data_IF_552642707960
#
_entry.id   IF_552642707960
#
_cell.length_a   1.000
_cell.length_b   1.000
_cell.length_c   1.000
_cell.angle_alpha   90.00
_cell.angle_beta   90.00
_cell.angle_gamma   90.00
#
_symmetry.space_group_name_H-M   'P 1'
#
loop_
_entity.id
_entity.type
_entity.pdbx_description
1 polymer ?
#
# COMPACT_ATOMS: atom_id res chain seq x y z
N UNK A 1 6.92 -14.72 36.17
CA UNK A 1 7.83 -13.79 35.49
C UNK A 1 7.21 -12.36 35.42
N UNK A 2 7.54 -11.15 35.60
CA UNK A 2 6.91 -10.39 35.08
C UNK A 2 7.10 -9.77 33.51
N UNK A 3 5.99 -9.21 32.81
CA UNK A 3 6.56 -8.56 31.21
C UNK A 3 6.25 -7.25 31.43
N UNK A 4 7.06 -6.69 30.31
CA UNK A 4 7.03 -5.58 30.53
C UNK A 4 7.22 -5.26 29.43
N UNK A 5 6.73 -4.08 28.80
CA UNK A 5 6.70 -3.90 27.41
C UNK A 5 7.46 -2.41 27.29
N UNK A 6 8.60 -2.84 26.58
CA UNK A 6 9.53 -1.24 26.47
C UNK A 6 9.16 -0.34 25.25
N UNK A 7 9.95 0.85 25.01
CA UNK A 7 9.43 1.73 24.05
C UNK A 7 10.21 1.80 23.27
N UNK A 8 9.49 2.04 22.01
CA UNK A 8 10.56 2.26 21.09
C UNK A 8 11.92 2.96 21.13
N UNK A 9 12.09 3.73 21.84
CA UNK A 9 13.28 4.03 22.57
C UNK A 9 13.54 4.18 24.11
N UNK A 10 14.33 3.91 24.68
CA UNK A 10 14.62 3.53 26.24
C UNK A 10 15.91 3.62 26.34
N UNK A 11 16.25 4.18 27.30
CA UNK A 11 17.21 4.92 27.78
C UNK A 11 17.45 4.53 29.24
N UNK A 12 18.58 4.30 29.78
CA UNK A 12 19.13 4.12 30.72
C UNK A 12 17.76 2.40 31.65
N UNK A 13 18.23 2.03 31.07
CA UNK A 13 17.36 0.67 31.14
C UNK A 13 18.30 -0.68 31.82
N UNK A 14 17.93 -1.34 33.01
CA UNK A 14 18.66 -2.26 33.53
C UNK A 14 18.66 -3.27 33.15
N UNK A 15 19.28 -3.99 32.93
CA UNK A 15 19.48 -5.27 32.35
C UNK A 15 19.85 -6.23 33.75
N UNK A 16 19.45 -7.49 33.77
CA UNK A 16 19.49 -8.51 34.76
C UNK A 16 20.03 -9.51 34.30
N UNK A 17 20.90 -10.50 34.50
CA UNK A 17 21.05 -11.86 33.38
C UNK A 17 20.13 -12.76 33.77
N UNK A 18 18.96 -13.09 34.14
CA UNK A 18 17.69 -13.71 33.67
C UNK A 18 16.73 -13.16 32.71
N UNK A 19 16.95 -11.84 32.42
CA UNK A 19 16.30 -11.07 31.69
C UNK A 19 16.11 -11.75 29.98
N UNK A 20 14.78 -12.25 29.54
CA UNK A 20 14.59 -12.37 28.30
C UNK A 20 14.14 -11.47 27.65
N UNK A 21 14.64 -10.72 26.49
CA UNK A 21 14.13 -10.11 25.44
C UNK A 21 13.28 -10.84 24.21
N UNK A 22 12.00 -9.98 24.23
CA UNK A 22 11.58 -10.58 22.96
C UNK A 22 11.33 -9.51 22.09
N UNK A 23 12.27 -9.55 20.89
CA UNK A 23 11.72 -8.21 19.93
C UNK A 23 11.25 -8.83 18.55
N UNK A 24 10.12 -7.88 18.25
CA UNK A 24 9.24 -8.52 17.05
C UNK A 24 9.25 -7.11 15.82
N UNK A 25 9.74 -7.58 14.85
CA UNK A 25 10.82 -6.87 13.65
C UNK A 25 9.69 -6.54 12.81
N UNK A 26 9.41 -5.47 12.25
CA UNK A 26 8.32 -4.70 11.51
C UNK A 26 8.48 -6.31 10.49
N UNK A 27 7.39 -5.89 9.76
CA UNK A 27 7.37 -6.89 8.48
C UNK A 27 8.14 -6.30 7.62
N UNK A 28 7.93 -6.64 6.45
CA UNK A 28 8.41 -6.16 5.08
C UNK A 28 7.28 -4.99 4.76
N UNK A 29 7.58 -4.12 3.07
CA UNK A 29 7.31 -2.81 3.06
C UNK A 29 5.82 -3.42 2.58
N UNK A 30 5.14 -4.68 1.84
CA UNK A 30 4.20 -5.22 1.21
C UNK A 30 4.90 -5.15 0.09
N UNK A 31 4.17 -5.85 -0.95
CA UNK A 31 3.58 -6.05 -2.80
C UNK A 31 2.30 -5.56 -3.23
N UNK A 32 2.23 -4.87 -3.91
CA UNK A 32 1.34 -4.49 -4.57
C UNK A 32 0.22 -3.97 -3.71
N UNK A 33 -1.14 -3.81 -4.18
CA UNK A 33 -2.58 -4.04 -4.02
C UNK A 33 -2.73 -5.03 -2.94
N UNK A 34 -2.47 -4.51 -1.18
CA UNK A 34 -3.32 -5.72 -0.34
C UNK A 34 -4.81 -6.12 -0.67
N UNK A 35 -5.38 -5.70 -1.59
CA UNK A 35 -7.12 -6.50 -2.02
C UNK A 35 -6.39 -7.60 -3.00
N UNK A 36 -5.39 -7.46 -4.03
CA UNK A 36 -4.90 -8.83 -4.23
C UNK A 36 -4.55 -10.10 -3.98
N UNK A 37 -4.15 -9.56 -2.95
CA UNK A 37 -3.59 -11.02 -1.79
C UNK A 37 -4.73 -11.90 -2.22
N UNK A 38 -4.51 -13.47 -2.35
CA UNK A 38 -5.51 -14.33 -2.44
C UNK A 38 -6.41 -14.38 -1.01
N UNK A 39 -7.33 -14.79 -0.92
CA UNK A 39 -8.20 -15.35 0.55
C UNK A 39 -7.63 -16.43 0.90
N UNK A 40 -6.75 -17.63 -0.19
CA UNK A 40 -6.08 -18.56 0.47
C UNK A 40 -4.79 -18.37 1.43
N UNK A 41 -4.03 -17.67 0.98
CA UNK A 41 -2.98 -16.91 1.31
C UNK A 41 -2.95 -16.15 2.79
N UNK A 42 -4.54 -15.57 2.92
CA UNK A 42 -4.99 -14.79 4.00
C UNK A 42 -5.27 -15.98 5.20
N UNK A 43 -6.03 -17.24 4.59
CA UNK A 43 -6.24 -18.11 5.50
C UNK A 43 -4.67 -17.95 6.29
N UNK A 44 -3.86 -18.96 5.27
CA UNK A 44 -2.68 -19.35 5.73
C UNK A 44 -1.52 -18.62 6.96
N UNK A 45 -1.99 -17.25 6.40
CA UNK A 45 -1.11 -15.77 7.49
C UNK A 45 -2.03 -16.45 8.88
N UNK A 46 -3.87 -16.55 8.61
CA UNK A 46 -4.19 -16.46 10.13
C UNK A 46 -3.90 -17.51 10.89
N UNK A 47 -4.20 -18.75 10.16
CA UNK A 47 -3.64 -20.00 10.87
C UNK A 47 -2.32 -20.38 11.33
N UNK A 48 -1.06 -19.78 10.93
CA UNK A 48 0.01 -19.43 10.96
C UNK A 48 0.16 -18.08 12.34
N UNK A 49 -0.70 -17.48 12.78
CA UNK A 49 -0.66 -16.13 13.49
C UNK A 49 0.34 -14.96 12.71
N UNK A 50 0.82 -14.54 11.68
CA UNK A 50 1.39 -14.23 11.00
C UNK A 50 0.45 -13.02 10.83
N UNK A 51 -1.11 -12.67 11.02
CA UNK A 51 -1.71 -11.52 10.46
C UNK A 51 -2.64 -11.74 11.78
N UNK A 52 -3.56 -11.35 12.36
CA UNK A 52 -4.56 -10.79 13.15
C UNK A 52 -6.08 -10.58 12.29
N UNK A 53 -7.30 -11.35 12.65
CA UNK A 53 -8.68 -11.10 12.15
C UNK A 53 -8.49 -9.71 11.88
N UNK A 54 -8.47 -9.03 13.15
CA UNK A 54 -8.56 -7.26 12.53
C UNK A 54 -7.17 -6.83 11.46
N UNK A 55 -6.15 -7.51 11.17
CA UNK A 55 -5.57 -7.00 9.63
C UNK A 55 -5.85 -7.81 8.77
N UNK A 56 -6.65 -8.82 8.88
CA UNK A 56 -7.33 -9.54 7.48
C UNK A 56 -8.57 -8.54 6.71
N UNK A 57 -9.47 -8.50 8.29
CA UNK A 57 -10.21 -7.24 7.65
C UNK A 57 -10.01 -6.07 7.24
N UNK A 58 -8.99 -5.33 7.65
CA UNK A 58 -8.97 -3.61 7.24
C UNK A 58 -8.01 -3.82 6.82
N UNK A 59 -6.63 -4.56 6.42
CA UNK A 59 -5.84 -4.13 5.76
C UNK A 59 -6.01 -5.20 4.41
N UNK A 60 -6.73 -6.18 4.15
CA UNK A 60 -6.84 -6.56 3.14
C UNK A 60 -8.27 -6.95 3.12
N UNK A 61 -9.17 -6.35 3.40
CA UNK A 61 -10.45 -6.15 3.12
C UNK A 61 -11.40 -7.74 2.94
N UNK A 62 -10.59 -9.00 4.21
CA UNK A 62 -11.56 -9.72 4.31
C UNK A 62 -12.52 -9.68 4.73
N UNK A 63 -13.09 -10.80 4.64
CA UNK A 63 -14.43 -11.04 5.47
C UNK A 63 -14.94 -12.08 6.10
N UNK A 64 -14.97 -12.65 7.28
CA UNK A 64 -14.49 -13.92 7.92
C UNK A 64 -15.80 -14.64 8.22
N UNK A 65 -15.85 -15.58 7.81
CA UNK A 65 -17.19 -16.53 8.03
C UNK A 65 -17.63 -16.67 9.41
N UNK A 66 -18.47 -17.12 9.96
CA UNK A 66 -18.64 -17.85 11.82
C UNK A 66 -17.80 -19.09 11.67
N UNK A 67 -17.10 -19.54 10.68
CA UNK A 67 -16.42 -20.83 11.10
C UNK A 67 -14.88 -20.25 10.87
N UNK A 68 -14.64 -19.46 10.75
CA UNK A 68 -13.15 -18.77 10.64
C UNK A 68 -12.47 -18.30 9.44
N UNK A 69 -13.43 -18.87 8.44
CA UNK A 69 -12.92 -18.82 7.18
C UNK A 69 -12.87 -18.01 6.12
N UNK A 70 -12.10 -17.42 5.44
CA UNK A 70 -12.11 -16.41 4.25
C UNK A 70 -13.58 -16.32 3.61
N UNK A 71 -14.56 -15.76 3.85
CA UNK A 71 -15.74 -15.62 2.68
C UNK A 71 -15.43 -14.79 1.11
N UNK A 72 -15.01 -16.09 0.47
CA UNK A 72 -14.32 -15.24 -1.02
C UNK A 72 -15.32 -14.37 -1.96
N UNK A 73 -17.07 -14.81 -1.91
CA UNK A 73 -17.22 -13.79 -2.69
C UNK A 73 -17.91 -12.47 -1.78
N UNK A 74 -17.97 -12.69 -0.21
CA UNK A 74 -18.64 -10.94 0.39
C UNK A 74 -16.99 -10.42 0.39
N UNK A 75 -16.12 -10.89 0.24
CA UNK A 75 -14.36 -10.70 0.01
C UNK A 75 -14.58 -9.98 -0.63
N UNK A 76 -14.62 -10.32 -2.06
CA UNK A 76 -14.61 -9.38 -3.36
C UNK A 76 -15.60 -8.41 -3.74
N UNK A 77 -16.91 -8.67 -3.24
CA UNK A 77 -17.90 -7.69 -3.17
C UNK A 77 -17.08 -6.19 -2.40
N UNK A 78 -16.67 -6.98 -1.08
CA UNK A 78 -15.91 -5.58 -0.55
C UNK A 78 -15.08 -4.61 -0.75
N UNK A 79 -13.80 -5.45 -1.87
CA UNK A 79 -12.94 -5.04 -1.94
C UNK A 79 -13.19 -4.39 -3.18
N UNK A 80 -14.45 -4.48 -4.37
CA UNK A 80 -14.61 -4.05 -5.52
C UNK A 80 -15.34 -2.48 -4.80
N UNK A 81 -16.24 -2.46 -3.92
CA UNK A 81 -16.76 -1.17 -3.02
C UNK A 81 -15.70 -0.08 -2.16
N UNK A 82 -14.64 -1.74 -2.23
CA UNK A 82 -13.76 0.11 -1.45
C UNK A 82 -12.97 0.88 -2.58
N UNK A 83 -12.63 -0.19 -3.95
CA UNK A 83 -11.92 0.50 -4.83
C UNK A 83 -12.47 1.35 -5.31
N UNK A 84 -13.98 1.47 -5.45
CA UNK A 84 -15.02 1.88 -6.18
C UNK A 84 -15.11 3.76 -5.47
N UNK A 85 -15.06 3.36 -4.15
CA UNK A 85 -15.27 4.23 -3.40
C UNK A 85 -14.05 5.39 -2.78
N UNK A 86 -12.55 4.43 -3.74
CA UNK A 86 -11.31 5.53 -3.69
C UNK A 86 -11.48 6.57 -5.03
N UNK A 87 -12.23 6.18 -5.90
CA UNK A 87 -12.74 7.01 -7.29
C UNK A 87 -13.50 7.72 -7.30
N UNK A 88 -13.51 9.00 -6.65
CA UNK A 88 -14.42 10.33 -6.67
C UNK A 88 -15.23 10.80 -8.34
N UNK A 89 -14.23 10.59 -9.36
CA UNK A 89 -14.74 10.83 -10.52
C UNK A 89 -14.12 9.52 -11.63
N UNK A 90 -14.62 8.66 -11.99
CA UNK A 90 -13.98 7.76 -13.00
C UNK A 90 -13.57 8.83 -14.45
N UNK A 91 -12.18 8.33 -14.58
CA UNK A 91 -11.99 9.04 -15.63
C UNK A 91 -11.53 7.24 -16.67
N UNK A 92 -12.19 7.55 -18.00
CA UNK A 92 -11.90 6.97 -19.00
C UNK A 92 -10.81 7.08 -19.64
N UNK A 93 -9.89 6.02 -20.35
CA UNK A 93 -8.73 5.82 -21.22
C UNK A 93 -9.26 4.74 -22.03
N UNK A 94 -9.23 5.39 -23.54
CA UNK A 94 -9.72 4.43 -24.71
C UNK A 94 -8.14 4.41 -25.30
N UNK A 95 -7.35 4.44 -25.09
CA UNK A 95 -5.57 4.46 -25.49
C UNK A 95 -5.15 2.57 -25.02
N UNK A 96 -4.62 2.02 -26.28
CA UNK A 96 -4.26 0.84 -26.57
C UNK A 96 -3.28 0.64 -26.95
N UNK A 97 -2.39 0.00 -25.81
CA UNK A 97 -1.21 -0.03 -26.53
C UNK A 97 -0.60 -1.27 -26.34
N UNK A 98 0.36 -1.58 -26.27
CA UNK A 98 1.54 -3.09 -26.29
C UNK A 98 1.96 -3.12 -24.96
N UNK A 99 2.15 -3.90 -24.24
CA UNK A 99 3.10 -4.17 -23.34
C UNK A 99 4.51 -4.07 -23.59
N UNK A 100 5.40 -3.22 -23.19
CA UNK A 100 6.80 -3.12 -23.37
C UNK A 100 7.44 -3.43 -22.57
N UNK A 101 7.22 -3.38 -21.42
CA UNK A 101 8.07 -3.58 -19.96
C UNK A 101 6.81 -3.67 -18.49
N UNK A 102 6.74 -4.69 -17.73
CA UNK A 102 6.70 -4.66 -16.65
C UNK A 102 7.23 -3.93 -15.59
N UNK A 103 7.00 -2.56 -15.05
CA UNK A 103 7.83 -1.51 -14.12
C UNK A 103 7.51 -2.03 -12.74
N UNK A 104 6.67 -2.26 -12.75
CA UNK A 104 6.09 -2.69 -11.16
C UNK A 104 4.67 -3.49 -11.40
N UNK A 105 4.78 -4.36 -10.44
CA UNK A 105 2.98 -5.27 -10.18
C UNK A 105 2.25 -4.67 -10.38
N UNK A 106 1.98 -3.19 -10.05
CA UNK A 106 0.52 -1.95 -10.33
C UNK A 106 0.84 -1.39 -11.76
N UNK A 107 2.24 -1.25 -12.09
CA UNK A 107 2.59 -0.35 -13.13
C UNK A 107 2.80 -0.77 -14.20
N UNK A 108 2.67 -1.14 -15.34
CA UNK A 108 3.15 -1.37 -16.99
C UNK A 108 3.25 -0.05 -17.70
N UNK A 109 4.43 -0.24 -17.91
CA UNK A 109 5.20 0.67 -19.57
C UNK A 109 4.41 0.31 -20.82
N UNK A 110 3.67 1.02 -21.45
CA UNK A 110 3.12 0.68 -22.90
C UNK A 110 3.38 1.37 -24.02
N UNK A 111 3.32 1.11 -25.26
CA UNK A 111 3.52 1.66 -26.53
C UNK A 111 2.20 1.62 -27.50
N UNK A 112 2.40 2.74 -28.36
CA UNK A 112 1.24 2.75 -29.03
C UNK A 112 2.00 3.51 -30.46
N UNK A 113 1.11 3.99 -31.10
CA UNK A 113 1.50 4.28 -32.53
C UNK A 113 2.01 6.18 -32.28
N UNK A 114 1.22 6.62 -31.18
CA UNK A 114 1.46 7.57 -30.20
C UNK A 114 2.72 8.16 -29.59
N UNK A 115 3.33 6.84 -28.97
CA UNK A 115 4.43 6.62 -28.21
C UNK A 115 4.23 5.90 -27.03
N UNK A 116 5.31 6.29 -25.88
CA UNK A 116 5.41 5.06 -25.16
C UNK A 116 4.85 6.20 -23.66
N UNK A 117 3.84 5.07 -23.02
CA UNK A 117 3.64 6.09 -21.65
C UNK A 117 3.13 4.37 -20.48
N UNK A 118 2.76 5.34 -19.16
CA UNK A 118 2.39 4.59 -17.91
C UNK A 118 1.26 3.75 -18.04
N UNK A 119 0.93 2.91 -17.81
CA UNK A 119 -0.50 2.36 -17.84
C UNK A 119 -0.57 1.60 -15.78
N UNK A 120 -1.50 1.45 -15.68
CA UNK A 120 -2.61 0.67 -14.17
C UNK A 120 -2.20 -0.97 -15.14
N UNK A 121 -1.76 -1.90 -14.43
CA UNK A 121 -1.04 -3.24 -14.56
C UNK A 121 -2.27 -4.19 -14.60
N UNK A 122 -3.38 -3.55 -14.22
CA UNK A 122 -4.90 -3.99 -13.60
C UNK A 122 -5.94 -3.64 -14.58
N UNK A 123 -5.95 -2.43 -15.24
CA UNK A 123 -7.31 -2.44 -16.19
C UNK A 123 -6.75 -1.68 -17.48
N UNK A 124 -5.23 -1.20 -17.79
CA UNK A 124 -4.35 -0.73 -18.54
C UNK A 124 -4.79 0.92 -18.75
N UNK A 125 -5.54 1.23 -17.82
CA UNK A 125 -5.63 2.88 -17.63
C UNK A 125 -4.26 3.55 -18.00
N UNK A 126 -4.75 4.77 -18.79
CA UNK A 126 -3.40 5.40 -18.99
C UNK A 126 -3.03 6.56 -17.62
N UNK A 127 -1.72 6.13 -17.11
CA UNK A 127 -1.13 7.03 -16.22
C UNK A 127 -0.34 8.24 -16.55
N UNK A 128 -0.27 9.00 -17.96
CA UNK A 128 0.26 9.97 -18.59
C UNK A 128 1.26 9.56 -19.57
N UNK A 129 2.29 10.29 -19.86
CA UNK A 129 3.74 10.12 -20.80
C UNK A 129 4.55 9.24 -20.30
N UNK A 130 5.33 9.13 -21.00
CA UNK A 130 6.82 7.74 -19.92
C UNK A 130 7.86 8.78 -19.64
N UNK A 131 7.80 10.51 -19.77
CA UNK A 131 8.31 11.42 -19.26
C UNK A 131 7.83 11.88 -17.82
N UNK A 132 6.14 11.57 -17.85
CA UNK A 132 5.95 12.68 -16.99
C UNK A 132 6.22 11.59 -15.53
N UNK A 133 5.41 11.83 -14.39
CA UNK A 133 5.19 11.61 -13.32
C UNK A 133 3.90 10.83 -12.98
N UNK A 134 3.75 9.52 -13.15
CA UNK A 134 2.43 9.03 -13.33
C UNK A 134 1.63 9.31 -12.24
N UNK A 135 2.26 9.55 -10.93
CA UNK A 135 1.77 9.82 -9.90
C UNK A 135 0.41 10.99 -9.63
N UNK A 136 0.86 12.09 -10.46
CA UNK A 136 0.25 13.31 -10.85
C UNK A 136 -0.85 12.76 -11.41
N UNK A 137 -1.05 11.76 -12.17
CA UNK A 137 -2.51 11.11 -12.84
C UNK A 137 -3.04 10.19 -12.32
N UNK A 138 -2.55 9.89 -10.57
CA UNK A 138 -3.61 9.26 -10.23
C UNK A 138 -4.66 10.04 -8.69
N UNK A 139 -5.47 9.00 -8.21
CA UNK A 139 -6.50 9.79 -7.08
C UNK A 139 -5.13 9.82 -5.83
N UNK A 140 -4.87 10.48 -5.35
CA UNK A 140 -4.24 10.84 -4.37
C UNK A 140 -4.51 11.03 -2.92
N UNK A 141 -4.58 10.16 -2.05
CA UNK A 141 -5.03 10.24 -0.58
C UNK A 141 -3.83 10.62 0.64
N UNK A 142 -4.21 11.51 0.99
CA UNK A 142 -3.00 11.91 1.68
C UNK A 142 -3.88 11.67 3.81
N UNK A 143 -2.70 10.83 4.38
CA UNK A 143 -3.54 10.48 5.80
C UNK A 143 -2.31 10.25 6.55
N UNK A 144 -2.42 10.65 8.00
CA UNK A 144 -1.26 10.58 8.94
C UNK A 144 -0.51 9.40 8.78
N UNK A 145 1.27 9.63 9.27
CA UNK A 145 1.49 8.51 9.11
C UNK A 145 1.25 7.69 10.35
N UNK A 146 0.96 7.74 10.89
CA UNK A 146 0.03 6.50 12.41
C UNK A 146 -0.64 5.26 11.36
N UNK A 147 -1.36 5.80 9.96
CA UNK A 147 -2.03 5.17 9.76
C UNK A 147 -1.05 3.96 8.75
N UNK A 148 0.15 4.14 8.15
CA UNK A 148 1.03 3.11 7.77
C UNK A 148 1.62 2.80 8.67
N UNK A 149 1.79 2.53 9.77
CA UNK A 149 2.28 2.13 11.27
C UNK A 149 1.49 2.52 12.29
N UNK A 150 0.95 1.69 12.81
CA UNK A 150 -0.02 2.20 14.41
C UNK A 150 1.26 2.70 15.54
N UNK A 151 2.36 1.79 15.82
CA UNK A 151 3.39 1.65 16.38
C UNK A 151 4.31 3.49 16.24
N UNK A 152 4.12 4.03 15.21
CA UNK A 152 4.99 5.23 15.47
C UNK A 152 4.34 5.82 16.21
N UNK A 153 4.59 6.78 16.95
CA UNK A 153 4.72 7.43 18.05
C UNK A 153 4.35 8.63 17.43
N UNK A 154 3.73 10.18 18.03
CA UNK A 154 3.60 11.35 17.44
C UNK A 154 4.77 11.64 16.66
N UNK A 155 5.04 11.88 15.22
CA UNK A 155 6.02 12.18 14.66
C UNK A 155 6.96 14.32 15.26
N UNK A 156 5.69 14.70 15.92
CA UNK A 156 5.99 16.07 16.55
C UNK A 156 7.18 16.43 17.17
N UNK A 157 7.55 14.60 17.97
CA UNK A 157 8.27 14.55 18.60
C UNK A 157 9.92 14.34 17.79
N UNK A 158 9.74 14.21 16.73
CA UNK A 158 10.98 13.41 16.07
C UNK A 158 11.68 14.59 14.77
N UNK A 159 10.63 15.64 14.28
CA UNK A 159 10.99 16.39 13.27
C UNK A 159 9.77 17.59 12.98
N UNK A 160 10.18 18.31 12.67
CA UNK A 160 9.30 19.75 13.06
C UNK A 160 8.26 20.00 12.00
N UNK A 161 8.34 19.02 10.94
CA UNK A 161 7.22 18.89 9.50
C UNK A 161 6.61 18.04 9.58
N UNK A 162 5.26 18.20 9.00
CA UNK A 162 4.28 17.65 8.96
C UNK A 162 4.46 16.70 7.85
N UNK A 163 4.46 15.23 8.39
CA UNK A 163 4.86 14.08 7.87
C UNK A 163 3.32 13.58 7.35
N UNK A 164 2.92 13.25 6.13
CA UNK A 164 1.98 12.37 5.38
C UNK A 164 2.63 11.42 4.78
N UNK A 165 1.28 10.18 4.85
CA UNK A 165 1.18 8.67 4.13
C UNK A 165 0.72 8.84 3.13
N UNK A 166 1.06 9.47 1.81
CA UNK A 166 0.51 9.37 0.83
C UNK A 166 -0.06 7.79 -0.42
N UNK A 167 -0.64 7.71 -0.61
CA UNK A 167 -1.30 6.83 -2.02
C UNK A 167 -1.95 7.36 -2.70
N UNK A 168 -1.35 6.68 -3.82
CA UNK A 168 -1.86 6.72 -5.26
C UNK A 168 -2.78 5.52 -5.65
N UNK A 169 -3.69 5.79 -6.00
CA UNK A 169 -4.88 4.96 -6.77
C UNK A 169 -5.06 5.17 -8.28
N UNK A 170 -5.38 4.71 -9.02
CA UNK A 170 -5.98 4.03 -9.94
C UNK A 170 -7.08 5.07 -10.59
N UNK A 171 -7.82 5.95 -11.05
CA UNK A 171 -8.47 7.03 -11.14
C UNK A 171 -9.80 6.14 -12.18
N UNK A 172 -9.39 4.77 -12.76
CA UNK A 172 -10.51 3.74 -13.16
C UNK A 172 -10.70 3.14 -12.45
N UNK A 173 -10.14 2.38 -11.69
CA UNK A 173 -10.22 0.91 -11.22
C UNK A 173 -9.91 1.07 -9.59
N UNK A 174 -9.21 2.42 -9.23
CA UNK A 174 -8.81 2.39 -7.78
C UNK A 174 -8.25 1.49 -7.30
N UNK A 175 -7.15 0.73 -8.07
CA UNK A 175 -6.51 -0.33 -7.20
C UNK A 175 -5.31 0.72 -7.42
N UNK A 176 -4.57 0.57 -5.90
CA UNK A 176 -3.21 0.88 -5.57
C UNK A 176 -2.30 0.80 -6.29
N UNK A 177 -1.68 2.24 -6.44
CA UNK A 177 -0.22 1.85 -7.32
C UNK A 177 0.53 1.83 -6.89
N UNK A 178 0.97 2.64 -5.81
CA UNK A 178 1.93 3.25 -4.91
C UNK A 178 1.77 4.03 -3.94
N UNK A 179 2.65 4.21 -2.59
CA UNK A 179 2.77 5.02 -1.78
C UNK A 179 3.85 5.40 -1.16
N UNK A 180 3.87 6.50 -0.73
CA UNK A 180 5.43 7.14 -0.54
C UNK A 180 4.93 7.83 1.33
N UNK A 181 6.20 7.69 1.98
CA UNK A 181 5.86 8.81 3.26
C UNK A 181 7.13 10.23 2.64
N UNK A 182 6.29 11.35 3.12
CA UNK A 182 7.16 12.54 2.98
C UNK A 182 6.59 13.45 3.61
N UNK A 183 7.51 14.35 3.27
CA UNK A 183 7.03 16.08 4.15
C UNK A 183 6.11 16.50 3.17
N UNK A 184 4.47 17.16 3.88
CA UNK A 184 3.85 18.01 3.28
C UNK A 184 3.74 18.69 2.34
N UNK A 185 4.41 19.29 2.32
CA UNK A 185 5.22 20.22 1.55
C UNK A 185 5.82 20.31 0.03
N UNK A 186 6.05 18.85 0.36
CA UNK A 186 7.15 18.43 -0.90
C UNK A 186 6.44 18.37 -1.74
N UNK A 187 7.05 17.95 -3.18
CA UNK A 187 6.64 17.41 -4.33
C UNK A 187 5.98 16.14 -4.42
N UNK A 188 5.60 15.25 -5.30
CA UNK A 188 5.35 14.38 -5.63
C UNK A 188 6.78 13.39 -5.83
N UNK A 189 7.47 12.34 -5.61
CA UNK A 189 8.66 11.70 -5.47
C UNK A 189 8.54 11.08 -6.75
N UNK A 190 9.32 11.80 -8.04
CA UNK A 190 9.48 10.71 -9.27
C UNK A 190 10.78 9.90 -8.69
N UNK A 191 10.32 8.97 -8.95
CA UNK A 191 11.45 7.95 -8.63
C UNK A 191 11.12 6.61 -9.28
N UNK A 192 10.11 6.97 -10.60
CA UNK A 192 10.27 6.38 -11.64
C UNK A 192 10.72 6.88 -12.94
N UNK A 193 11.64 7.15 -13.52
CA UNK A 193 12.13 7.88 -14.85
C UNK A 193 12.86 6.37 -15.76
N UNK A 194 12.22 6.51 -16.73
CA UNK A 194 12.55 5.95 -17.83
C UNK A 194 13.18 6.45 -18.94
N UNK A 195 14.50 6.19 -18.96
CA UNK A 195 15.47 6.92 -20.47
C UNK A 195 15.08 5.77 -21.85
N UNK A 196 14.49 6.87 -22.30
CA UNK A 196 14.37 5.47 -23.51
C UNK A 196 15.65 5.72 -24.44
N UNK A 197 16.24 4.60 -24.60
CA UNK A 197 17.90 4.52 -25.43
C UNK A 197 17.41 4.15 -26.64
#
# INVERSE_FOLDING_TARGET
GCHETLQLRQENFTQRPKDVYAVRWSGGGGFGDPFDRAPEDIEDDLESLAITENSAETLYGAILGKDGHVDVERTRERRAKIRKSRVTEIKKSNRKGQLLSENSHSINIMRDDAGTYWACAKCDFELGDISENYKEHCVTENQSIAVSNPLIGDEARFIDNAVEFRQFYCCQCGCLLDNEIAIAEDPLLHDSRHQLS
#
